data_IF_071377762393
#
_entry.id   IF_071377762393
#
_cell.length_a   1.000
_cell.length_b   1.000
_cell.length_c   1.000
_cell.angle_alpha   90.00
_cell.angle_beta   90.00
_cell.angle_gamma   90.00
#
_symmetry.space_group_name_H-M   'P 1'
#
loop_
_entity.id
_entity.type
_entity.pdbx_description
1 polymer ?
#
# COMPACT_ATOMS: atom_id res chain seq x y z
N UNK A 1 -12.20 -17.68 10.54
CA UNK A 1 -11.77 -16.16 10.23
C UNK A 1 -11.98 -14.86 10.64
N UNK A 2 -10.81 -14.05 10.99
CA UNK A 2 -10.56 -13.27 11.28
C UNK A 2 -11.32 -11.84 11.01
N UNK A 3 -11.49 -10.86 11.80
CA UNK A 3 -12.23 -9.32 11.16
C UNK A 3 -11.12 -9.07 10.38
N UNK A 4 -12.10 -8.15 8.93
CA UNK A 4 -11.21 -7.51 8.12
C UNK A 4 -11.86 -6.44 7.63
N UNK A 5 -10.79 -5.36 7.47
CA UNK A 5 -11.32 -3.69 6.87
C UNK A 5 -11.41 -4.10 5.38
N UNK A 6 -12.53 -3.65 5.00
CA UNK A 6 -12.73 -3.04 3.61
C UNK A 6 -12.52 -1.97 3.19
N UNK A 7 -10.98 -1.69 1.93
CA UNK A 7 -10.97 -0.45 1.52
C UNK A 7 -10.52 -0.65 -0.53
N UNK A 8 -11.15 0.52 -0.65
CA UNK A 8 -10.73 1.04 -2.11
C UNK A 8 -9.49 1.37 -2.59
N UNK A 9 -8.87 0.92 -2.73
CA UNK A 9 -7.36 1.38 -2.88
C UNK A 9 -7.08 1.83 -5.26
N UNK A 10 -7.04 3.31 -5.02
CA UNK A 10 -6.92 3.26 -7.10
C UNK A 10 -7.85 2.31 -7.71
N UNK A 11 -8.57 1.92 -6.97
CA UNK A 11 -9.62 1.10 -8.13
C UNK A 11 -9.77 -0.20 -7.26
N UNK A 12 -8.85 -0.47 -6.93
CA UNK A 12 -8.99 -1.96 -6.47
C UNK A 12 -9.47 -2.69 -4.66
N UNK A 13 -10.56 -2.99 -4.78
CA UNK A 13 -11.31 -3.30 -3.45
C UNK A 13 -10.32 -4.96 -3.08
N UNK A 14 -10.15 -4.15 -1.60
CA UNK A 14 -9.23 -5.42 -0.87
C UNK A 14 -9.58 -5.57 0.60
N UNK A 15 -10.08 -6.91 0.80
CA UNK A 15 -10.13 -6.90 2.77
C UNK A 15 -8.53 -7.37 3.33
N UNK A 16 -8.51 -6.38 3.57
CA UNK A 16 -7.01 -6.36 4.95
C UNK A 16 -7.45 -7.06 5.96
N UNK A 17 -6.48 -8.05 6.75
CA UNK A 17 -6.71 -8.46 7.87
C UNK A 17 -6.42 -7.45 8.90
N UNK A 18 -7.67 -7.16 10.04
CA UNK A 18 -7.56 -6.48 11.73
C UNK A 18 -6.33 -7.05 12.09
N UNK A 19 -5.01 -6.32 12.68
CA UNK A 19 -4.39 -7.34 13.00
C UNK A 19 -3.82 -6.22 14.07
N UNK A 20 -3.93 -7.08 15.99
CA UNK A 20 -3.44 -5.63 17.22
C UNK A 20 -2.19 -5.02 17.11
N UNK A 21 -2.14 -4.05 17.63
CA UNK A 21 -0.47 -3.80 17.29
C UNK A 21 -0.27 -3.19 19.49
N UNK A 22 -1.42 -3.24 20.00
CA UNK A 22 -1.31 -3.11 20.86
C UNK A 22 -2.70 -2.94 21.87
N UNK A 23 -2.72 -3.29 23.40
CA UNK A 23 -4.30 -3.37 23.72
C UNK A 23 -5.20 -2.39 23.41
N UNK A 24 -5.09 -1.26 22.87
CA UNK A 24 -5.66 -0.02 22.30
C UNK A 24 -5.53 0.25 20.80
N UNK A 25 -4.95 -0.36 20.31
CA UNK A 25 -4.53 0.03 18.48
C UNK A 25 -4.59 -1.19 17.94
N UNK A 26 -5.62 -1.40 17.09
CA UNK A 26 -5.67 -2.28 16.03
C UNK A 26 -5.27 -1.85 14.31
N UNK A 27 -4.47 -2.44 13.48
CA UNK A 27 -4.81 -1.81 11.81
C UNK A 27 -4.62 -2.59 11.10
N UNK A 28 -5.24 -2.23 10.14
CA UNK A 28 -5.59 -3.40 9.04
C UNK A 28 -3.77 -3.02 8.75
N UNK A 29 -3.73 -4.13 8.20
CA UNK A 29 -2.33 -5.34 7.97
C UNK A 29 -2.17 -5.46 6.53
N UNK A 30 -1.72 -4.36 6.00
CA UNK A 30 -1.60 -4.02 4.16
C UNK A 30 0.27 -4.73 4.07
N UNK A 31 -0.10 -5.77 3.32
CA UNK A 31 0.75 -6.35 2.50
C UNK A 31 1.37 -6.22 0.55
N UNK A 32 1.74 -5.18 0.54
CA UNK A 32 1.87 -5.17 -0.82
C UNK A 32 2.51 -6.47 -1.70
N UNK A 33 3.20 -6.64 -1.42
CA UNK A 33 4.16 -7.70 -1.75
C UNK A 33 3.36 -8.85 -2.61
N UNK A 34 3.48 -9.31 -3.98
CA UNK A 34 2.99 -10.22 -4.52
C UNK A 34 1.67 -9.89 -5.46
N UNK A 35 1.00 -8.34 -4.90
CA UNK A 35 -0.18 -7.90 -5.14
C UNK A 35 0.33 -7.02 -6.24
N UNK A 36 0.74 -7.20 -7.83
CA UNK A 36 1.05 -6.61 -8.94
C UNK A 36 0.29 -5.47 -9.04
N UNK A 37 -1.19 -5.82 -9.55
CA UNK A 37 -2.46 -4.69 -9.69
C UNK A 37 -2.45 -3.36 -8.81
N UNK A 38 -2.59 -3.47 -7.42
CA UNK A 38 -2.17 -2.73 -6.56
C UNK A 38 -1.40 -1.83 -6.71
N UNK A 39 -0.24 -2.55 -6.82
CA UNK A 39 0.48 -1.99 -6.61
C UNK A 39 0.98 -0.59 -8.03
N UNK A 40 0.70 -1.27 -9.21
CA UNK A 40 0.93 -0.37 -10.43
C UNK A 40 -0.07 0.81 -10.43
N UNK A 41 -1.47 -0.18 -9.92
CA UNK A 41 -2.52 1.51 -10.17
C UNK A 41 -2.12 2.60 -9.11
N UNK A 42 -1.38 1.83 -7.77
CA UNK A 42 -1.14 3.17 -6.52
C UNK A 42 0.01 3.86 -7.25
N UNK A 43 0.79 3.26 -7.92
CA UNK A 43 1.85 4.49 -8.52
C UNK A 43 1.65 5.23 -9.10
N UNK A 44 0.91 4.86 -10.45
CA UNK A 44 0.17 5.44 -11.39
C UNK A 44 -0.86 6.64 -10.70
N UNK A 45 -1.53 6.54 -9.58
CA UNK A 45 -2.42 7.19 -8.44
C UNK A 45 -1.63 7.98 -8.05
N UNK A 46 -0.45 7.74 -7.93
CA UNK A 46 0.77 8.40 -6.87
C UNK A 46 1.49 9.71 -7.61
N UNK A 47 1.76 9.45 -8.93
CA UNK A 47 2.39 10.01 -9.85
C UNK A 47 1.86 11.15 -10.25
N UNK A 48 0.39 11.13 -10.69
CA UNK A 48 -0.75 12.30 -10.96
C UNK A 48 -1.04 13.23 -10.05
N UNK A 49 -0.08 12.94 -8.76
CA UNK A 49 -0.09 13.77 -7.62
C UNK A 49 1.20 14.33 -7.21
N UNK A 50 2.20 13.61 -7.65
CA UNK A 50 3.68 13.47 -7.03
C UNK A 50 3.78 15.00 -8.04
N UNK A 51 4.99 15.89 -6.96
CA UNK A 51 5.55 17.14 -7.78
C UNK A 51 6.76 16.37 -8.63
N UNK A 52 7.30 17.16 -8.94
CA UNK A 52 8.15 17.27 -9.91
C UNK A 52 10.06 16.72 -8.92
N UNK A 53 10.34 15.67 -9.04
CA UNK A 53 11.26 14.80 -8.28
C UNK A 53 12.74 14.23 -8.85
N UNK A 54 13.09 14.34 -8.66
CA UNK A 54 14.35 13.27 -8.65
C UNK A 54 15.09 11.98 -8.47
N UNK A 55 14.35 11.88 -7.18
CA UNK A 55 14.86 10.58 -6.01
C UNK A 55 13.35 10.56 -5.40
N UNK A 56 13.24 9.00 -5.60
CA UNK A 56 12.53 8.18 -4.96
C UNK A 56 13.06 7.52 -3.63
N UNK A 57 12.92 7.60 -2.58
CA UNK A 57 13.07 7.10 -1.21
C UNK A 57 12.15 6.17 -0.45
N UNK A 58 12.24 5.30 -0.27
CA UNK A 58 11.64 4.37 0.69
C UNK A 58 12.28 3.50 2.39
N UNK A 59 11.41 3.22 2.91
CA UNK A 59 12.10 3.08 4.35
C UNK A 59 12.23 1.53 4.37
N UNK A 60 11.64 1.01 4.06
CA UNK A 60 12.32 -0.55 3.95
C UNK A 60 11.57 -1.52 2.71
N UNK A 61 12.04 -2.85 3.07
CA UNK A 61 11.40 -3.77 1.85
C UNK A 61 9.79 -3.69 1.32
N UNK A 62 8.43 -4.12 2.08
CA UNK A 62 7.53 -3.84 1.90
C UNK A 62 7.18 -2.34 0.52
N UNK A 63 7.83 -1.46 0.52
CA UNK A 63 7.75 0.07 -0.42
C UNK A 63 8.75 -0.35 -1.02
N UNK A 64 9.42 -1.45 -1.70
CA UNK A 64 9.90 -1.55 -2.54
C UNK A 64 9.40 -1.53 -4.24
N UNK A 65 8.51 -2.42 -4.00
CA UNK A 65 7.87 -2.61 -5.42
C UNK A 65 6.67 -1.22 -5.66
N UNK A 66 6.59 -0.33 -4.60
CA UNK A 66 5.80 0.69 -4.97
C UNK A 66 6.90 1.80 -5.12
N UNK A 67 8.09 1.75 -4.95
CA UNK A 67 8.60 3.09 -5.28
C UNK A 67 9.35 2.79 -6.46
N UNK A 68 9.71 1.06 -7.18
CA UNK A 68 10.13 0.48 -8.36
C UNK A 68 8.94 1.28 -9.63
N UNK A 69 7.77 1.18 -8.98
CA UNK A 69 6.61 1.17 -9.98
C UNK A 69 6.41 2.59 -10.05
N UNK A 70 6.58 3.63 -9.14
CA UNK A 70 6.87 5.01 -9.16
C UNK A 70 7.87 6.03 -9.99
N UNK A 71 8.96 5.05 -10.21
CA UNK A 71 10.48 5.46 -10.65
C UNK A 71 10.02 5.40 -12.22
#
# INVERSE_FOLDING_TARGET
>A
MGEVYKINIAGCDRELPICPINDHMDIAGFVMFSDVEITERTAQALMEKCPEHDVIVTAESKGIPLAYEMA
#
